data_IF_210489206279
#
_entry.id   IF_210489206279
#
_cell.length_a   1.000
_cell.length_b   1.000
_cell.length_c   1.000
_cell.angle_alpha   90.00
_cell.angle_beta   90.00
_cell.angle_gamma   90.00
#
_symmetry.space_group_name_H-M   'P 1'
#
loop_
_entity.id
_entity.type
_entity.pdbx_description
1 polymer ?
#
# COMPACT_ATOMS: atom_id res chain seq x y z
N UNK A 1 11.09 6.42 -1.24
CA UNK A 1 9.81 7.01 -2.68
C UNK A 1 10.63 7.62 -3.42
N UNK A 2 10.65 7.65 -4.42
CA UNK A 2 11.40 8.83 -5.72
C UNK A 2 10.12 9.43 -6.14
N UNK A 3 9.08 8.90 -6.44
CA UNK A 3 7.81 9.78 -6.80
C UNK A 3 6.79 8.90 -6.86
N UNK A 4 5.65 9.52 -6.77
CA UNK A 4 4.20 8.72 -6.46
C UNK A 4 3.41 9.15 -7.79
N UNK A 5 2.01 8.34 -8.69
CA UNK A 5 1.67 8.99 -9.59
C UNK A 5 0.35 8.29 -9.26
N UNK A 6 -1.20 8.65 -9.81
CA UNK A 6 -2.45 8.32 -10.14
C UNK A 6 -2.56 7.87 -11.44
N UNK A 7 -1.64 8.09 -12.17
CA UNK A 7 -2.05 7.07 -13.80
C UNK A 7 -0.98 6.31 -14.12
N UNK A 8 -1.50 5.11 -14.84
CA UNK A 8 -0.83 4.22 -15.55
C UNK A 8 0.77 4.28 -15.43
N UNK A 9 1.47 3.37 -14.77
CA UNK A 9 2.33 3.58 -15.16
C UNK A 9 3.27 1.82 -14.75
N UNK A 10 4.35 1.56 -14.74
CA UNK A 10 5.42 0.26 -14.40
C UNK A 10 5.61 0.56 -13.38
N UNK A 11 5.01 -0.22 -12.35
CA UNK A 11 5.59 -0.74 -10.82
C UNK A 11 7.15 -1.33 -10.93
N UNK A 12 7.32 -1.37 -9.58
CA UNK A 12 8.90 -1.68 -9.74
C UNK A 12 9.01 -3.49 -9.51
N UNK A 13 7.68 -3.99 -10.08
CA UNK A 13 7.87 -5.44 -9.96
C UNK A 13 7.14 -5.44 -11.34
N UNK A 14 7.85 -4.94 -12.60
CA UNK A 14 7.41 -4.82 -13.54
C UNK A 14 6.05 -4.66 -14.26
N UNK A 15 5.19 -4.94 -13.88
CA UNK A 15 3.30 -4.85 -13.71
C UNK A 15 2.97 -3.43 -14.21
N UNK A 16 2.17 -3.46 -15.00
CA UNK A 16 1.81 -1.89 -15.67
C UNK A 16 -0.52 -1.51 -14.15
N UNK A 17 0.57 -1.02 -13.38
CA UNK A 17 -0.81 -0.69 -12.64
C UNK A 17 -1.50 0.92 -12.45
N UNK A 18 -2.66 0.98 -12.09
CA UNK A 18 -3.14 2.01 -11.74
C UNK A 18 -2.83 2.81 -10.96
N UNK A 19 -1.96 3.49 -10.39
CA UNK A 19 -1.09 4.48 -9.45
C UNK A 19 -0.03 3.45 -9.27
N UNK A 20 1.34 4.11 -9.41
CA UNK A 20 2.68 3.52 -9.18
C UNK A 20 3.09 4.46 -7.90
N UNK A 21 3.77 4.42 -6.76
CA UNK A 21 4.99 4.38 -6.21
C UNK A 21 6.42 4.00 -6.39
N UNK A 22 6.90 4.77 -7.06
CA UNK A 22 8.34 4.72 -7.48
C UNK A 22 9.58 4.44 -6.33
N UNK A 23 9.97 3.40 -5.66
CA UNK A 23 10.79 3.26 -5.32
C UNK A 23 12.71 3.42 -5.45
N UNK A 24 12.94 4.28 -4.51
CA UNK A 24 14.43 4.08 -4.64
C UNK A 24 15.37 3.63 -4.72
N UNK A 25 16.45 2.63 -5.39
CA UNK A 25 17.18 1.61 -5.65
C UNK A 25 18.35 1.93 -4.61
N UNK A 26 18.51 0.75 -3.74
CA UNK A 26 19.75 0.73 -3.06
C UNK A 26 19.03 0.47 -1.30
N UNK A 27 17.76 0.12 -1.16
CA UNK A 27 17.53 -0.37 0.40
C UNK A 27 17.85 -1.77 0.46
N UNK A 28 18.53 -1.73 1.20
CA UNK A 28 19.13 -3.35 1.83
C UNK A 28 17.40 -3.50 2.69
N UNK A 29 16.80 -4.51 2.74
CA UNK A 29 15.70 -4.37 4.11
C UNK A 29 16.03 -6.56 3.96
N UNK A 30 15.36 -7.01 5.07
CA UNK A 30 16.02 -8.37 6.03
C UNK A 30 15.11 -9.39 4.54
N UNK A 31 15.91 -9.78 3.81
CA UNK A 31 14.73 -10.68 2.89
C UNK A 31 13.32 -11.66 3.23
N UNK A 32 13.34 -12.27 4.31
CA UNK A 32 12.34 -12.94 4.99
C UNK A 32 11.11 -11.93 5.55
N UNK A 33 11.16 -10.61 5.43
CA UNK A 33 10.60 -9.30 5.34
C UNK A 33 9.64 -8.86 4.36
N UNK A 34 10.70 -8.86 3.43
CA UNK A 34 10.06 -8.10 1.93
C UNK A 34 9.12 -8.63 1.07
N UNK A 35 8.60 -10.14 1.56
CA UNK A 35 7.63 -10.36 1.27
C UNK A 35 6.06 -10.39 1.94
N UNK A 36 6.00 -10.41 3.30
CA UNK A 36 5.23 -9.87 4.21
C UNK A 36 4.58 -8.06 3.53
N UNK A 37 6.07 -7.47 3.71
CA UNK A 37 5.44 -5.91 3.33
C UNK A 37 5.52 -5.36 2.19
N UNK A 38 5.57 -6.15 1.01
CA UNK A 38 5.20 -6.14 -0.44
C UNK A 38 3.54 -6.70 -0.17
N UNK A 39 3.12 -8.06 0.21
CA UNK A 39 1.65 -8.05 0.77
C UNK A 39 0.98 -7.17 1.11
N UNK A 40 1.62 -6.61 2.45
CA UNK A 40 0.90 -5.14 3.47
C UNK A 40 0.91 -3.86 2.15
N UNK A 41 1.83 -3.85 1.07
CA UNK A 41 1.61 -2.74 0.25
C UNK A 41 0.40 -3.00 -0.46
N UNK A 42 0.16 -4.04 -1.15
CA UNK A 42 -0.77 -4.68 -1.74
C UNK A 42 -2.13 -4.65 -1.26
N UNK A 43 -2.40 -4.73 -0.22
CA UNK A 43 -3.61 -4.55 0.99
C UNK A 43 -4.01 -2.97 0.90
N UNK A 44 -2.90 -2.49 0.69
CA UNK A 44 -3.08 -1.19 1.40
C UNK A 44 -4.23 0.25 0.67
N UNK A 45 -4.17 -0.41 -0.91
CA UNK A 45 -5.31 0.41 -1.87
C UNK A 45 -6.45 -0.07 -0.68
N UNK A 46 -6.53 -1.17 -1.06
CA UNK A 46 -7.98 -1.56 -0.69
C UNK A 46 -8.76 -1.43 0.63
N UNK A 47 -7.79 -1.74 1.88
CA UNK A 47 -7.71 -1.25 3.16
C UNK A 47 -7.93 0.68 3.34
N UNK A 48 -7.49 1.03 2.43
CA UNK A 48 -7.81 2.71 2.68
C UNK A 48 -8.91 3.12 2.04
N UNK A 49 -9.49 2.54 1.19
CA UNK A 49 -10.70 2.70 0.26
C UNK A 49 -11.46 2.28 1.47
N UNK A 50 -11.71 1.48 2.15
CA UNK A 50 -12.36 0.70 3.14
C UNK A 50 -12.38 1.49 4.74
N UNK A 51 -11.36 2.38 4.69
CA UNK A 51 -11.09 3.48 5.46
C UNK A 51 -12.50 4.31 5.44
N UNK A 52 -12.51 4.67 4.53
CA UNK A 52 -12.96 5.92 3.53
C UNK A 52 -14.50 5.51 3.44
N UNK A 53 -14.66 4.11 2.86
CA UNK A 53 -16.32 3.81 2.33
C UNK A 53 -16.93 2.80 3.35
N UNK A 54 -16.31 2.05 3.90
CA UNK A 54 -17.00 1.16 5.65
C UNK A 54 -17.10 -0.03 4.63
N UNK A 55 -16.39 -0.07 3.30
CA UNK A 55 -16.25 -1.69 2.58
C UNK A 55 -14.83 -2.17 1.66
N UNK A 56 -14.85 -3.05 1.59
CA UNK A 56 -13.59 -3.49 0.78
C UNK A 56 -14.46 -3.77 -0.54
N UNK A 57 -13.70 -2.91 -1.26
CA UNK A 57 -13.68 -2.76 -2.69
C UNK A 57 -12.82 -4.01 -3.32
N UNK A 58 -13.42 -5.29 -3.45
CA UNK A 58 -12.40 -6.41 -3.99
C UNK A 58 -12.49 -6.50 -5.49
N UNK A 59 -13.35 -6.30 -6.22
CA UNK A 59 -13.50 -6.09 -7.75
C UNK A 59 -12.21 -4.85 -8.21
N UNK A 60 -12.28 -3.58 -7.64
CA UNK A 60 -11.31 -2.68 -7.22
C UNK A 60 -9.57 -2.63 -7.16
N UNK A 61 -9.71 -3.71 -6.36
CA UNK A 61 -8.28 -4.54 -5.71
C UNK A 61 -8.01 -5.83 -6.63
N UNK A 62 -9.03 -6.21 -7.41
CA UNK A 62 -8.41 -7.58 -8.31
C UNK A 62 -7.63 -8.15 -8.46
N UNK A 63 -6.41 -6.94 -8.94
CA UNK A 63 -4.84 -7.50 -9.33
C UNK A 63 -4.57 -7.79 -8.40
N UNK A 64 -4.38 -6.65 -7.05
CA UNK A 64 -3.51 -6.90 -6.06
C UNK A 64 -3.77 -7.81 -5.42
N UNK A 65 -5.02 -8.71 -4.98
CA UNK A 65 -5.41 -9.87 -4.83
C UNK A 65 -5.11 -10.68 -5.07
N UNK A 66 -5.10 -11.01 -6.34
CA UNK A 66 -4.12 -12.10 -7.56
C UNK A 66 -2.72 -12.02 -6.97
N UNK A 67 -2.25 -10.46 -7.14
CA UNK A 67 -0.79 -10.90 -6.69
C UNK A 67 -0.26 -11.38 -5.11
N UNK A 68 -1.11 -11.08 -4.49
CA UNK A 68 -1.25 -11.78 -3.00
C UNK A 68 -1.79 -12.63 -2.75
N UNK A 69 -2.34 -13.30 -3.28
CA UNK A 69 -2.53 -15.02 -3.34
C UNK A 69 -1.17 -16.04 -4.29
N UNK A 70 -0.65 -15.36 -5.33
CA UNK A 70 0.82 -15.52 -6.13
C UNK A 70 1.61 -15.70 -4.55
N UNK A 71 2.02 -14.62 -4.10
CA UNK A 71 2.88 -14.54 -3.33
C UNK A 71 2.76 -15.53 -1.81
N UNK A 72 1.59 -15.51 -1.51
CA UNK A 72 1.19 -16.35 -0.26
C UNK A 72 1.46 -18.01 -0.54
N UNK A 73 1.42 -18.32 -1.58
CA UNK A 73 1.56 -19.50 -2.25
C UNK A 73 3.08 -20.00 -2.36
N UNK A 74 4.08 -19.04 -2.67
CA UNK A 74 5.40 -19.04 -2.72
C UNK A 74 5.77 -19.14 -0.79
N UNK A 75 4.92 -19.19 -0.21
CA UNK A 75 5.83 -18.98 1.38
C UNK A 75 5.48 -19.88 1.97
N UNK A 76 3.65 -20.21 1.73
CA UNK A 76 3.44 -21.71 2.55
C UNK A 76 3.05 -22.30 1.93
N UNK A 77 2.64 -23.62 2.21
CA UNK A 77 2.63 -25.10 1.82
C UNK A 77 1.33 -25.34 1.08
N UNK A 78 -0.16 -25.05 2.53
CA UNK A 78 -1.20 -25.74 2.82
C UNK A 78 -2.04 -24.52 3.03
N UNK A 79 -3.45 -24.71 2.90
CA UNK A 79 -4.20 -24.15 2.69
C UNK A 79 -4.83 -23.43 3.91
N UNK A 80 -4.61 -23.95 5.08
CA UNK A 80 -4.99 -23.43 6.74
C UNK A 80 -3.35 -22.38 6.70
N UNK A 81 -2.19 -22.60 6.60
CA UNK A 81 -1.57 -21.25 6.95
C UNK A 81 -1.63 -20.13 5.81
N UNK A 82 -2.08 -20.78 4.46
CA UNK A 82 -2.69 -19.57 3.71
C UNK A 82 -3.26 -18.63 3.84
N UNK A 83 -4.44 -18.94 4.42
CA UNK A 83 -5.85 -18.18 5.53
C UNK A 83 -5.34 -17.38 6.23
N UNK A 84 -4.03 -18.10 7.32
CA UNK A 84 -3.93 -17.31 8.70
C UNK A 84 -2.91 -16.44 8.25
N UNK A 85 -2.13 -16.24 7.21
CA UNK A 85 -1.30 -15.44 6.68
C UNK A 85 -1.78 -13.95 6.15
N UNK A 86 -2.83 -14.76 5.41
CA UNK A 86 -3.63 -14.06 4.43
C UNK A 86 -4.36 -12.73 5.59
N UNK A 87 -4.58 -13.39 6.54
CA UNK A 87 -5.99 -12.81 7.60
C UNK A 87 -4.85 -11.69 8.74
N UNK A 88 -4.02 -12.76 8.96
CA UNK A 88 -2.51 -11.59 9.66
C UNK A 88 -2.20 -10.62 9.08
N UNK A 89 -1.69 -10.58 7.78
CA UNK A 89 -1.26 -9.59 7.36
C UNK A 89 -2.51 -8.38 6.21
N UNK A 90 -3.68 -9.05 6.58
CA UNK A 90 -4.78 -8.11 6.11
C UNK A 90 -4.85 -7.05 7.56
N UNK A 91 -5.38 -7.64 9.04
CA UNK A 91 -5.07 -7.32 10.05
C UNK A 91 -3.89 -6.04 10.90
N UNK A 92 -2.62 -6.65 9.89
CA UNK A 92 -1.93 -5.24 10.12
C UNK A 92 -1.78 -4.16 8.89
N UNK A 93 -2.13 -4.30 8.05
CA UNK A 93 -2.67 -3.50 7.29
C UNK A 93 -3.59 -2.46 7.55
N UNK A 94 -4.69 -3.09 8.00
CA UNK A 94 -6.04 -2.54 8.70
C UNK A 94 -5.48 -1.68 10.04
N UNK A 95 -4.26 -2.07 10.91
CA UNK A 95 -3.85 -1.33 11.69
C UNK A 95 -3.09 -0.28 12.02
N UNK A 96 -2.42 -0.51 10.45
CA UNK A 96 -1.44 0.58 10.11
C UNK A 96 -2.05 1.69 9.47
N UNK A 97 -3.24 1.91 9.06
CA UNK A 97 -3.81 2.64 8.67
C UNK A 97 -5.14 3.04 9.37
N UNK A 98 -6.10 2.39 10.80
CA UNK A 98 -6.30 2.97 11.19
C UNK A 98 -6.04 4.41 11.89
N UNK A 99 -5.33 5.07 12.35
CA UNK A 99 -5.27 6.41 13.54
C UNK A 99 -5.30 7.10 12.21
N UNK A 100 -5.95 8.17 12.66
CA UNK A 100 -6.27 9.26 12.27
C UNK A 100 -4.80 10.46 11.70
N UNK A 101 -3.65 10.59 12.69
CA UNK A 101 -2.56 10.96 11.59
C UNK A 101 -2.46 10.28 10.07
N UNK A 102 -2.49 9.00 10.14
CA UNK A 102 -2.50 8.08 9.16
C UNK A 102 -3.62 8.33 7.67
N UNK A 103 -4.59 8.80 8.10
CA UNK A 103 -5.46 8.54 7.63
C UNK A 103 -5.78 10.35 6.53
N UNK A 104 -5.42 11.09 7.81
CA UNK A 104 -4.59 12.62 7.08
C UNK A 104 -3.60 12.60 6.18
N UNK A 105 -2.93 11.94 6.28
CA UNK A 105 -1.65 11.87 5.86
C UNK A 105 -1.92 11.20 4.34
N UNK A 106 -2.92 10.18 4.17
CA UNK A 106 -3.76 9.98 3.22
C UNK A 106 -4.46 10.74 2.36
N UNK A 107 -5.14 11.22 2.55
CA UNK A 107 -5.57 12.41 2.33
C UNK A 107 -5.28 13.42 1.37
N UNK A 108 -3.96 14.19 2.22
CA UNK A 108 -3.17 14.95 1.91
C UNK A 108 -2.67 14.79 0.36
N UNK A 109 -1.83 12.97 0.60
CA UNK A 109 -1.47 12.86 -0.41
C UNK A 109 -2.19 12.60 -1.76
N UNK A 110 -3.62 12.19 -1.46
CA UNK A 110 -4.73 12.06 -2.61
C UNK A 110 -5.02 13.51 -3.07
N UNK A 111 -5.42 14.14 -2.36
CA UNK A 111 -5.82 15.68 -2.57
C UNK A 111 -4.36 16.48 -3.35
N UNK A 112 -3.42 15.64 -3.59
CA UNK A 112 -2.18 16.55 -3.95
C UNK A 112 -2.15 15.62 -5.60
N UNK A 113 -2.34 14.74 -5.51
CA UNK A 113 -2.54 13.46 -6.39
C UNK A 113 -3.37 13.58 -7.69
N UNK A 114 -4.62 13.83 -7.04
CA UNK A 114 -6.16 14.43 -8.43
C UNK A 114 -5.16 15.76 -8.38
N UNK A 115 -4.76 16.89 -8.52
CA UNK A 115 -4.38 18.10 -8.96
C UNK A 115 -3.32 17.69 -9.96
N UNK A 116 -1.96 17.01 -9.11
CA UNK A 116 -0.66 17.04 -10.15
C UNK A 116 -0.49 15.78 -10.76
N UNK A 117 -1.51 14.92 -10.79
CA UNK A 117 -1.52 13.77 -11.19
C UNK A 117 -0.38 12.68 -10.54
N UNK A 118 0.94 13.18 -10.32
CA UNK A 118 2.21 13.01 -10.17
C UNK A 118 3.42 13.99 -9.12
N UNK A 119 3.24 13.16 -7.90
CA UNK A 119 4.16 14.09 -6.73
C UNK A 119 5.51 13.48 -6.64
N UNK A 120 6.50 14.14 -6.14
CA UNK A 120 7.74 13.48 -5.90
C UNK A 120 7.54 13.11 -4.46
N UNK A 121 8.71 11.88 -3.83
CA UNK A 121 8.69 11.34 -2.94
C UNK A 121 9.07 12.10 -1.52
N UNK A 122 9.34 13.52 -1.83
CA UNK A 122 9.48 14.82 -0.70
C UNK A 122 8.45 15.29 -0.06
N UNK A 123 7.43 15.60 -1.01
CA UNK A 123 5.88 15.87 -1.16
C UNK A 123 5.77 15.07 -0.50
N UNK A 124 5.74 14.19 -0.68
CA UNK A 124 4.50 12.33 0.47
C UNK A 124 5.41 12.27 1.53
N UNK A 125 6.20 12.70 1.69
CA UNK A 125 7.37 12.93 2.93
C UNK A 125 6.47 14.00 4.06
N UNK A 126 6.43 15.26 2.79
CA UNK A 126 6.19 16.53 3.81
C UNK A 126 4.68 16.36 4.23
N UNK A 127 3.84 15.52 3.39
CA UNK A 127 2.51 15.56 4.22
C UNK A 127 2.31 14.43 5.28
N UNK A 128 3.32 13.26 5.04
CA UNK A 128 2.99 12.43 6.07
C UNK A 128 3.34 13.23 7.62
N UNK A 129 4.88 14.03 7.37
CA UNK A 129 5.34 14.65 8.32
C UNK A 129 4.17 15.65 8.78
N UNK A 130 3.77 16.75 8.43
CA UNK A 130 2.58 17.37 8.43
C UNK A 130 1.45 16.64 9.27
N UNK A 131 0.92 15.85 9.05
CA UNK A 131 -0.28 14.98 9.49
C UNK A 131 0.05 14.40 10.59
N UNK A 132 1.51 13.60 11.10
CA UNK A 132 2.12 13.44 12.23
C UNK A 132 1.91 14.88 13.06
N UNK A 133 2.20 15.81 12.95
CA UNK A 133 2.66 17.00 13.87
C UNK A 133 0.99 17.76 14.36
N UNK A 134 0.27 17.67 13.23
CA UNK A 134 -1.03 17.93 13.61
C UNK A 134 -2.10 17.26 14.91
N UNK A 135 -1.65 16.14 15.01
CA UNK A 135 -2.30 14.77 16.02
C UNK A 135 -1.25 14.64 17.18
N UNK A 136 -0.16 15.77 17.25
CA UNK A 136 0.29 15.67 18.70
C UNK A 136 0.03 17.02 19.49
#
# INVERSE_FOLDING_TARGET
IKKVTSVRGRSGTGQYRLGVCELQKGRSANAKNLLDDEIVILFAGMVAEAHFTGRYCEAGAAEDLRAIRRLLCHRVSTVKQHERLHRRLLARTEHLLDDEPTALAVEMVATELVQKQTISGRAVRHFYQQAMRKSS
#
